data_IF_742473086289
#
_entry.id   IF_742473086289
#
_cell.length_a   1.000
_cell.length_b   1.000
_cell.length_c   1.000
_cell.angle_alpha   90.00
_cell.angle_beta   90.00
_cell.angle_gamma   90.00
#
_symmetry.space_group_name_H-M   'P 1'
#
loop_
_entity.id
_entity.type
_entity.pdbx_description
1 polymer ?
#
# COMPACT_ATOMS: atom_id res chain seq x y z
N UNK A 1 -1.61 10.40 19.87
CA UNK A 1 -1.46 10.44 18.38
C UNK A 1 -0.69 10.84 17.69
N UNK A 2 0.12 10.46 17.76
CA UNK A 2 1.52 11.37 16.81
C UNK A 2 1.69 11.22 15.03
N UNK A 3 1.68 12.07 14.39
CA UNK A 3 1.78 12.01 13.09
C UNK A 3 3.46 11.33 12.72
N UNK A 4 3.70 10.50 11.82
CA UNK A 4 4.71 10.13 11.04
C UNK A 4 4.59 10.16 9.68
N UNK A 5 5.95 10.39 9.55
CA UNK A 5 6.07 10.51 7.92
C UNK A 5 6.56 8.67 7.31
N UNK A 6 5.91 8.33 6.32
CA UNK A 6 6.12 7.42 5.80
C UNK A 6 6.41 7.19 4.37
N UNK A 7 6.85 6.11 3.34
CA UNK A 7 6.80 5.49 2.30
C UNK A 7 6.97 4.50 2.15
N UNK A 8 6.00 4.15 1.20
CA UNK A 8 5.79 2.36 0.45
C UNK A 8 6.18 2.60 -0.99
N UNK A 9 6.22 1.39 -1.37
CA UNK A 9 6.46 1.18 -2.62
C UNK A 9 5.55 0.04 -2.85
N UNK A 10 4.73 -0.26 -3.87
CA UNK A 10 4.02 -1.48 -4.47
C UNK A 10 4.73 -2.23 -5.81
N UNK A 11 4.07 -3.45 -5.84
CA UNK A 11 4.28 -4.30 -6.99
C UNK A 11 3.18 -5.25 -7.09
N UNK A 12 2.06 -5.00 -8.33
CA UNK A 12 1.07 -5.50 -8.26
C UNK A 12 1.33 -6.90 -9.63
N UNK A 13 1.04 -8.29 -9.15
CA UNK A 13 1.54 -8.90 -10.28
C UNK A 13 0.22 -9.58 -10.86
N UNK A 14 0.09 -10.23 -12.03
CA UNK A 14 -1.41 -11.54 -11.81
C UNK A 14 -0.82 -12.42 -11.23
N UNK A 15 -2.05 -13.54 -10.64
CA UNK A 15 -2.00 -14.59 -10.36
C UNK A 15 -2.18 -15.34 -11.72
N UNK A 16 -0.86 -15.97 -11.96
CA UNK A 16 -0.77 -16.67 -13.26
C UNK A 16 -1.01 -16.42 -14.93
N UNK A 17 -1.23 -17.08 -16.10
CA UNK A 17 -1.13 -16.14 -17.21
C UNK A 17 -2.22 -15.66 -17.82
N UNK A 18 -3.53 -15.59 -17.26
CA UNK A 18 -4.67 -15.12 -17.68
C UNK A 18 -4.60 -13.66 -18.52
N UNK A 19 -5.47 -13.43 -19.41
CA UNK A 19 -5.39 -12.05 -19.89
C UNK A 19 -6.28 -11.67 -18.88
N UNK A 20 -7.25 -11.90 -18.07
CA UNK A 20 -8.11 -11.34 -17.62
C UNK A 20 -7.15 -11.17 -16.07
N UNK A 21 -6.72 -12.54 -15.72
CA UNK A 21 -5.39 -11.65 -14.59
C UNK A 21 -4.67 -10.92 -15.38
N UNK A 22 -4.01 -10.70 -16.09
CA UNK A 22 -3.32 -9.22 -16.35
C UNK A 22 -4.30 -8.11 -16.37
N UNK A 23 -4.97 -8.25 -17.48
CA UNK A 23 -6.30 -6.61 -17.20
C UNK A 23 -6.79 -6.51 -15.80
N UNK A 24 -6.72 -7.41 -14.60
CA UNK A 24 -7.11 -7.18 -13.38
C UNK A 24 -6.02 -6.40 -13.04
N UNK A 25 -4.90 -6.55 -12.93
CA UNK A 25 -3.20 -6.66 -12.24
C UNK A 25 -3.11 -4.57 -12.77
N UNK A 26 -3.03 -4.64 -14.32
CA UNK A 26 -3.64 -3.54 -14.29
C UNK A 26 -4.63 -2.63 -14.21
N UNK A 27 -5.88 -3.01 -13.90
CA UNK A 27 -6.82 -2.06 -13.12
C UNK A 27 -6.48 -1.67 -11.91
N UNK A 28 -6.17 -2.68 -11.51
CA UNK A 28 -5.26 -2.45 -9.79
C UNK A 28 -4.20 -1.53 -9.61
N UNK A 29 -3.25 -1.45 -10.90
CA UNK A 29 -2.15 -0.73 -10.88
C UNK A 29 -2.80 0.96 -10.93
N UNK A 30 -3.82 1.14 -11.81
CA UNK A 30 -4.16 2.39 -12.29
C UNK A 30 -4.95 2.98 -11.45
N UNK A 31 -5.80 2.04 -10.72
CA UNK A 31 -6.55 2.65 -9.09
C UNK A 31 -5.57 3.45 -8.31
N UNK A 32 -4.68 2.16 -7.55
CA UNK A 32 -3.96 2.30 -6.59
C UNK A 32 -2.86 4.15 -6.95
N UNK A 33 -2.46 3.72 -8.23
CA UNK A 33 -1.90 4.92 -8.39
C UNK A 33 -3.00 6.34 -8.74
N UNK A 34 -4.33 6.53 -8.24
CA UNK A 34 -5.10 6.82 -8.25
C UNK A 34 -6.31 7.63 -6.98
N UNK A 35 -5.47 7.11 -5.35
CA UNK A 35 -5.93 6.97 -4.79
C UNK A 35 -5.88 8.67 -4.19
N UNK A 36 -6.78 9.20 -3.75
CA UNK A 36 -6.97 10.59 -3.27
C UNK A 36 -7.06 10.32 -1.91
N UNK A 37 -5.83 10.42 -1.15
CA UNK A 37 -6.03 10.74 0.33
C UNK A 37 -5.07 11.68 0.57
N UNK A 38 -5.26 12.46 1.17
CA UNK A 38 -4.97 14.10 1.97
C UNK A 38 -3.85 14.37 2.00
N UNK A 39 -3.55 13.02 3.02
CA UNK A 39 -2.34 12.58 4.09
C UNK A 39 -1.16 11.83 2.64
N UNK A 40 -1.57 11.75 1.47
CA UNK A 40 -0.73 10.75 1.21
C UNK A 40 -0.01 11.40 -0.63
N UNK A 41 0.85 11.25 -0.89
CA UNK A 41 1.65 11.99 -2.27
C UNK A 41 2.03 10.99 -2.87
N UNK A 42 1.58 10.60 -4.36
CA UNK A 42 2.22 9.89 -4.67
C UNK A 42 3.69 10.85 -5.30
N UNK A 43 4.79 9.98 -5.67
CA UNK A 43 5.86 10.62 -6.26
C UNK A 43 5.78 10.48 -7.70
N UNK A 44 6.23 11.70 -8.00
CA UNK A 44 6.47 12.18 -9.58
C UNK A 44 7.20 11.63 -10.54
N UNK A 45 8.60 11.01 -9.66
CA UNK A 45 9.91 10.06 -10.32
C UNK A 45 9.32 8.81 -9.91
N UNK A 46 8.48 8.18 -9.25
CA UNK A 46 8.62 6.70 -9.18
C UNK A 46 7.00 6.73 -9.18
N UNK A 47 6.60 5.49 -9.95
CA UNK A 47 5.13 5.40 -10.29
C UNK A 47 4.63 4.97 -9.35
N UNK A 48 5.15 4.08 -8.82
CA UNK A 48 5.02 3.41 -7.70
C UNK A 48 4.91 3.04 -6.38
N UNK A 49 5.80 4.65 -6.18
CA UNK A 49 5.89 4.82 -4.51
C UNK A 49 5.04 6.38 -4.48
N UNK A 50 4.59 5.86 -2.50
CA UNK A 50 3.69 6.64 -1.69
C UNK A 50 4.44 7.47 -0.73
N UNK A 51 4.35 8.82 -0.58
CA UNK A 51 4.83 9.54 0.88
C UNK A 51 3.94 9.82 1.16
N UNK A 52 4.02 10.08 2.39
CA UNK A 52 2.77 10.63 2.91
C UNK A 52 2.56 10.64 4.87
N UNK A 53 1.56 11.01 5.28
CA UNK A 53 2.00 10.99 6.95
C UNK A 53 0.53 9.79 7.41
N UNK A 54 0.93 9.26 8.55
CA UNK A 54 0.06 8.37 8.84
C UNK A 54 -0.09 8.64 10.84
N UNK A 55 -1.23 9.10 10.78
CA UNK A 55 -1.61 9.07 12.92
C UNK A 55 -1.26 7.53 13.26
N UNK A 56 -0.15 7.64 14.32
CA UNK A 56 -0.30 6.28 14.84
C UNK A 56 -0.85 6.43 16.50
N UNK A 57 -1.35 5.75 17.26
CA UNK A 57 -2.16 5.91 18.43
C UNK A 57 -1.04 4.59 19.14
N UNK A 58 -0.76 3.68 18.95
CA UNK A 58 0.35 3.04 20.02
C UNK A 58 1.11 3.65 20.45
N UNK A 59 1.58 2.99 21.77
CA UNK A 59 2.32 3.37 22.67
C UNK A 59 4.08 3.10 22.04
N UNK A 60 3.84 1.61 22.18
CA UNK A 60 5.49 0.61 21.72
C UNK A 60 5.52 1.13 20.04
N UNK A 61 6.99 0.90 19.72
CA UNK A 61 7.13 1.02 18.66
C UNK A 61 6.82 -0.38 17.16
N UNK A 62 6.61 -1.62 18.30
CA UNK A 62 6.11 -2.67 18.14
C UNK A 62 4.82 -2.11 17.19
N UNK A 63 3.65 -1.95 18.50
CA UNK A 63 2.33 -1.66 18.45
C UNK A 63 2.33 -0.76 17.27
N UNK A 64 3.23 0.32 17.03
CA UNK A 64 2.94 1.64 15.85
C UNK A 64 3.20 0.94 14.38
N UNK A 65 4.38 0.16 14.37
CA UNK A 65 4.77 -0.88 13.35
C UNK A 65 3.40 -1.44 12.54
N UNK A 66 2.67 -2.23 13.90
CA UNK A 66 1.75 -3.37 13.13
C UNK A 66 0.28 -2.45 12.91
N UNK A 67 0.04 -0.84 13.45
CA UNK A 67 -1.00 0.10 13.37
C UNK A 67 -0.60 0.73 12.04
N UNK A 68 0.57 0.96 11.65
CA UNK A 68 1.26 1.77 10.03
C UNK A 68 0.60 0.81 8.82
N UNK A 69 0.91 -0.55 9.15
CA UNK A 69 0.95 -1.82 8.05
C UNK A 69 -0.91 -1.97 8.11
N UNK A 70 -1.78 -2.06 9.18
CA UNK A 70 -2.98 -2.20 8.52
C UNK A 70 -3.68 -1.22 8.31
N UNK A 71 -3.04 0.03 8.39
CA UNK A 71 -3.37 1.40 7.18
C UNK A 71 -3.40 1.02 6.20
N UNK A 72 -2.09 0.63 5.87
CA UNK A 72 -1.28 0.74 4.48
C UNK A 72 -2.47 -0.62 3.73
N UNK A 73 -2.34 -1.79 4.36
CA UNK A 73 -3.34 -2.65 4.02
C UNK A 73 -4.44 -2.27 4.01
N UNK A 74 -5.33 -1.57 4.75
CA UNK A 74 -6.62 -1.20 4.21
C UNK A 74 -6.91 -0.74 2.97
N UNK A 75 -6.15 0.39 2.98
CA UNK A 75 -6.53 1.55 2.13
C UNK A 75 -6.41 0.61 0.62
N UNK A 76 -5.28 -0.24 0.25
CA UNK A 76 -5.00 -1.08 -0.86
C UNK A 76 -5.70 -2.17 -0.64
N UNK A 77 -6.24 -2.53 0.09
CA UNK A 77 -7.10 -3.74 0.21
C UNK A 77 -8.28 -2.98 -0.48
N UNK A 78 -9.07 -2.14 0.66
CA UNK A 78 -9.91 -1.04 -0.14
C UNK A 78 -10.19 -1.32 -1.77
N UNK A 79 -9.18 -0.48 -2.62
CA UNK A 79 -8.89 -0.41 -4.23
C UNK A 79 -9.06 -1.92 -4.62
N UNK A 80 -8.05 -2.92 -4.01
CA UNK A 80 -8.45 -4.13 -4.75
C UNK A 80 -10.07 -4.96 -4.85
N UNK A 81 -10.37 -4.44 -4.00
CA UNK A 81 -11.80 -5.21 -3.28
C UNK A 81 -12.89 -4.22 -4.25
N UNK A 82 -12.61 -3.12 -4.88
CA UNK A 82 -13.72 -2.27 -5.53
C UNK A 82 -13.63 -2.87 -6.86
N UNK A 83 -12.74 -3.54 -7.99
CA UNK A 83 -12.25 -4.35 -8.75
C UNK A 83 -12.56 -5.93 -8.52
N UNK A 84 -12.78 -6.18 -7.75
CA UNK A 84 -12.93 -7.69 -7.26
C UNK A 84 -11.84 -8.39 -7.71
N UNK A 85 -10.70 -8.20 -7.69
CA UNK A 85 -9.36 -8.95 -8.15
C UNK A 85 -8.70 -9.23 -7.53
N UNK A 86 -8.87 -9.99 -6.20
CA UNK A 86 -8.24 -10.75 -5.01
C UNK A 86 -7.94 -11.59 -5.33
N UNK A 87 -8.29 -12.92 -6.38
CA UNK A 87 -8.09 -14.17 -6.63
C UNK A 87 -7.47 -13.75 -7.81
N UNK A 88 -7.05 -12.95 -8.80
CA UNK A 88 -6.47 -12.59 -10.03
C UNK A 88 -5.24 -11.80 -9.75
N UNK A 89 -4.59 -11.66 -8.74
CA UNK A 89 -3.65 -10.97 -8.19
C UNK A 89 -3.19 -10.73 -7.25
N UNK A 90 -2.10 -10.69 -7.17
CA UNK A 90 -1.09 -10.53 -6.00
C UNK A 90 -0.34 -8.66 -5.58
N UNK A 91 -0.83 -8.39 -4.62
CA UNK A 91 0.27 -7.56 -4.34
C UNK A 91 1.15 -7.25 -3.20
N UNK A 92 2.62 -6.53 -3.63
CA UNK A 92 3.61 -7.16 -2.70
C UNK A 92 3.79 -5.37 -2.53
N UNK A 93 4.02 -5.06 -1.13
CA UNK A 93 4.09 -3.63 -0.94
C UNK A 93 5.65 -3.71 0.38
N UNK A 94 6.24 -3.07 -0.06
CA UNK A 94 7.31 -2.63 0.95
C UNK A 94 7.21 -1.44 1.86
N UNK A 95 6.74 -1.14 2.98
CA UNK A 95 6.61 -0.04 3.54
C UNK A 95 7.91 0.78 4.94
N UNK A 96 7.96 1.74 4.51
CA UNK A 96 9.01 2.26 5.70
C UNK A 96 8.02 3.63 6.49
N UNK A 97 8.29 3.87 7.91
CA UNK A 97 7.57 4.77 8.58
C UNK A 97 9.25 5.04 9.56
N UNK A 98 9.30 6.56 9.52
CA UNK A 98 10.01 7.33 9.97
C UNK A 98 10.11 7.34 11.39
N UNK A 99 11.31 7.59 11.79
CA UNK A 99 11.51 6.45 13.11
C UNK A 99 11.52 5.38 14.05
N UNK A 100 10.83 4.56 13.15
CA UNK A 100 9.96 3.39 13.73
C UNK A 100 11.00 1.90 12.85
N UNK A 101 12.04 2.70 13.07
CA UNK A 101 13.28 1.16 12.12
C UNK A 101 13.30 0.72 11.04
N UNK A 102 13.44 -0.78 10.64
CA UNK A 102 13.54 -1.06 8.93
C UNK A 102 12.38 -1.09 8.51
N UNK A 103 12.32 -1.27 7.11
CA UNK A 103 11.08 -1.39 6.16
C UNK A 103 10.27 -2.77 6.68
N UNK A 104 9.09 -2.82 5.99
CA UNK A 104 8.01 -3.90 6.42
C UNK A 104 7.39 -4.27 5.18
N UNK A 105 7.15 -5.89 4.83
CA UNK A 105 6.74 -6.04 3.77
C UNK A 105 4.98 -6.43 4.26
N UNK A 106 4.31 -6.35 3.62
CA UNK A 106 2.67 -6.49 3.21
C UNK A 106 2.28 -7.13 1.88
N UNK A 107 1.60 -8.10 2.20
CA UNK A 107 1.24 -9.28 0.76
C UNK A 107 0.00 -9.31 0.64
N UNK A 108 -0.50 -9.11 0.14
CA UNK A 108 -2.67 -8.94 -0.25
C UNK A 108 -3.14 -9.77 -1.15
#
# INVERSE_FOLDING_TARGET
>A
MTKYHFLFTYSISPTGDTDSAAKAADKVRKAIANIDNPDWTKLTTVETTFSGRVTLTAQTDCEKREEARDIIDRELRAVINLYNARCDIRANISLMVDGLGPRMDIII
#
